data_IF_653393026698
#
_entry.id   IF_653393026698
#
_cell.length_a   1.000
_cell.length_b   1.000
_cell.length_c   1.000
_cell.angle_alpha   90.00
_cell.angle_beta   90.00
_cell.angle_gamma   90.00
#
_symmetry.space_group_name_H-M   'P 1'
#
loop_
_entity.id
_entity.type
_entity.pdbx_description
1 polymer ?
#
# COMPACT_ATOMS: atom_id res chain seq x y z
N UNK A 1 -1.39 -18.01 -15.67
CA UNK A 1 -0.65 -17.33 -15.15
C UNK A 1 -1.55 -17.26 -13.94
N UNK A 2 -0.54 -18.05 -13.06
CA UNK A 2 -0.79 -17.63 -11.41
C UNK A 2 -0.76 -16.78 -11.27
N UNK A 3 -1.64 -16.49 -9.76
CA UNK A 3 -2.11 -15.02 -8.91
C UNK A 3 -0.87 -14.47 -8.97
N UNK A 4 0.26 -15.36 -8.40
CA UNK A 4 1.41 -15.32 -7.65
C UNK A 4 2.47 -14.51 -9.03
N UNK A 5 2.21 -14.96 -10.31
CA UNK A 5 2.73 -14.28 -11.33
C UNK A 5 2.51 -12.73 -11.62
N UNK A 6 1.18 -12.27 -11.67
CA UNK A 6 0.89 -11.26 -11.64
C UNK A 6 1.22 -9.96 -10.65
N UNK A 7 1.29 -10.41 -9.47
CA UNK A 7 1.77 -9.64 -8.50
C UNK A 7 3.39 -9.47 -8.88
N UNK A 8 3.93 -10.59 -9.31
CA UNK A 8 5.55 -10.63 -9.86
C UNK A 8 5.76 -10.08 -11.30
N UNK A 9 5.45 -8.66 -11.37
CA UNK A 9 5.70 -8.18 -12.81
C UNK A 9 6.33 -7.46 -12.61
N UNK A 10 7.50 -7.21 -13.84
CA UNK A 10 8.99 -7.25 -13.78
C UNK A 10 9.82 -5.97 -13.57
N UNK A 11 11.06 -6.06 -13.32
CA UNK A 11 12.31 -5.11 -13.54
C UNK A 11 12.52 -3.81 -12.28
N UNK A 12 11.63 -3.98 -11.40
CA UNK A 12 11.94 -3.20 -10.49
C UNK A 12 12.81 -3.49 -8.88
N UNK A 13 13.32 -2.78 -8.57
CA UNK A 13 14.17 -3.06 -7.42
C UNK A 13 13.36 -3.80 -6.01
N UNK A 14 13.20 -4.80 -5.46
CA UNK A 14 12.31 -4.91 -4.53
C UNK A 14 12.21 -3.63 -3.18
N UNK A 15 13.21 -3.12 -3.12
CA UNK A 15 13.25 -2.09 -2.44
C UNK A 15 11.74 -0.74 -2.59
N UNK A 16 11.99 -0.66 -4.27
CA UNK A 16 10.56 0.29 -4.82
C UNK A 16 9.07 -0.25 -4.79
N UNK A 17 9.13 -1.82 -4.92
CA UNK A 17 7.64 -1.82 -4.76
C UNK A 17 7.60 -2.17 -3.36
N UNK A 18 8.11 -2.26 -2.35
CA UNK A 18 8.13 -1.72 -0.85
C UNK A 18 8.00 -0.63 -0.71
N UNK A 19 8.58 0.03 -0.80
CA UNK A 19 8.17 1.85 -0.87
C UNK A 19 7.12 2.04 -1.25
N UNK A 20 6.81 2.10 -2.30
CA UNK A 20 5.45 2.21 -3.52
C UNK A 20 4.31 1.66 -2.45
N UNK A 21 4.75 0.47 -1.88
CA UNK A 21 3.37 -0.32 -1.28
C UNK A 21 3.08 0.41 0.35
N UNK A 22 3.87 0.85 0.99
CA UNK A 22 4.12 1.77 1.80
C UNK A 22 3.25 2.87 1.72
N UNK A 23 3.79 3.64 0.83
CA UNK A 23 3.06 5.05 0.80
C UNK A 23 1.96 5.13 0.11
N UNK A 24 1.66 4.29 -0.85
CA UNK A 24 0.10 4.14 -0.84
C UNK A 24 -1.04 3.52 0.18
N UNK A 25 0.03 2.86 0.85
CA UNK A 25 -1.02 2.49 2.46
C UNK A 25 -1.64 3.85 3.45
N UNK A 26 -0.02 4.08 3.21
CA UNK A 26 -0.08 5.84 4.45
C UNK A 26 -1.15 6.59 3.30
N UNK A 27 -1.01 7.15 2.30
CA UNK A 27 -1.53 7.71 1.77
C UNK A 27 -3.35 7.19 1.70
N UNK A 28 -3.80 6.00 1.31
CA UNK A 28 -5.19 5.40 1.22
C UNK A 28 -5.57 5.85 2.77
N UNK A 29 -5.02 5.77 4.19
CA UNK A 29 -5.09 5.51 5.59
C UNK A 29 -5.40 7.28 5.29
N UNK A 30 -4.72 8.13 5.32
CA UNK A 30 -4.79 9.42 5.26
C UNK A 30 -5.82 10.09 4.73
N UNK A 31 -6.03 9.92 3.45
CA UNK A 31 -7.44 10.27 2.39
C UNK A 31 -8.81 9.47 3.08
N UNK A 32 -8.92 8.56 3.50
CA UNK A 32 -9.98 8.13 3.47
C UNK A 32 -10.49 8.18 5.46
N UNK A 33 -9.03 8.86 6.03
CA UNK A 33 -9.69 8.94 7.61
C UNK A 33 -10.58 10.11 8.22
N UNK A 34 -10.98 10.57 7.58
CA UNK A 34 -12.52 10.95 7.93
C UNK A 34 -13.91 10.29 7.93
N UNK A 35 -13.71 9.81 6.60
CA UNK A 35 -14.66 8.22 6.47
C UNK A 35 -14.30 7.40 7.50
N UNK A 36 -13.49 7.07 7.99
CA UNK A 36 -12.99 6.12 8.72
C UNK A 36 -13.39 6.39 10.43
N UNK A 37 -13.18 7.56 10.55
CA UNK A 37 -14.09 8.20 11.98
C UNK A 37 -15.29 8.19 12.11
N UNK A 38 -16.12 8.30 10.99
CA UNK A 38 -17.22 8.41 11.01
C UNK A 38 -17.69 6.68 10.91
N UNK A 39 -17.59 5.71 10.14
CA UNK A 39 -17.36 4.98 10.63
C UNK A 39 -17.36 3.99 12.08
N UNK A 40 -16.35 4.12 12.66
CA UNK A 40 -16.60 3.86 14.08
C UNK A 40 -17.11 4.64 15.19
N UNK A 41 -17.43 5.80 14.44
CA UNK A 41 -18.67 6.09 15.65
C UNK A 41 -19.98 5.52 15.13
N UNK A 42 -19.90 5.45 13.75
CA UNK A 42 -21.25 4.44 13.78
C UNK A 42 -21.66 2.73 13.77
N UNK A 43 -20.22 2.89 14.65
CA UNK A 43 -19.73 0.88 15.15
C UNK A 43 -20.44 1.40 16.91
N UNK A 44 -20.65 2.42 17.10
CA UNK A 44 -20.94 2.70 18.93
C UNK A 44 -22.06 1.47 19.16
N UNK A 45 -22.26 1.13 19.87
CA UNK A 45 -22.68 0.57 20.95
C UNK A 45 -23.80 1.46 21.58
N UNK A 46 -23.19 2.72 22.35
CA UNK A 46 -24.47 3.25 22.94
C UNK A 46 -23.94 5.09 22.26
N UNK A 47 -24.51 5.33 21.10
CA UNK A 47 -24.32 6.48 20.56
C UNK A 47 -25.28 7.54 21.36
N UNK A 48 -24.20 8.73 21.74
CA UNK A 48 -25.55 10.11 21.74
C UNK A 48 -26.40 9.94 21.11
N UNK A 49 -27.89 10.98 21.48
CA UNK A 49 -28.49 11.47 20.29
C UNK A 49 -27.81 12.23 19.62
N UNK A 50 -27.00 13.15 19.76
CA UNK A 50 -26.03 13.77 19.11
C UNK A 50 -24.71 12.94 18.53
N UNK A 51 -25.04 12.02 18.40
CA UNK A 51 -24.03 11.18 17.76
C UNK A 51 -25.18 10.04 17.14
N UNK A 52 -25.83 9.99 16.86
CA UNK A 52 -26.42 9.07 16.08
C UNK A 52 -26.53 9.28 14.45
N UNK A 53 -26.02 8.28 13.67
CA UNK A 53 -26.12 8.94 12.47
C UNK A 53 -26.66 8.01 11.16
N UNK A 54 -27.34 8.17 10.59
CA UNK A 54 -27.85 7.25 9.83
C UNK A 54 -27.39 7.44 8.01
N UNK A 55 -26.00 7.92 7.88
CA UNK A 55 -25.31 7.37 6.68
C UNK A 55 -24.25 8.66 6.61
N UNK A 56 -23.04 7.91 6.08
CA UNK A 56 -21.45 8.90 6.05
C UNK A 56 -21.46 10.54 6.15
N UNK A 57 -22.67 10.83 5.34
CA UNK A 57 -22.69 12.23 4.89
C UNK A 57 -23.14 12.86 5.62
N UNK A 58 -24.32 12.57 6.71
CA UNK A 58 -24.44 12.97 7.80
C UNK A 58 -24.00 13.29 8.63
N UNK A 59 -23.12 11.75 9.35
CA UNK A 59 -21.95 11.48 10.32
C UNK A 59 -20.67 12.71 9.94
N UNK A 60 -20.64 13.19 8.70
CA UNK A 60 -19.14 13.84 8.63
C UNK A 60 -19.58 15.32 8.87
N UNK A 61 -20.72 15.68 8.36
CA UNK A 61 -21.60 16.76 7.98
C UNK A 61 -21.63 17.20 10.19
N UNK A 62 -22.35 16.58 10.76
CA UNK A 62 -22.74 16.71 11.87
C UNK A 62 -21.18 16.88 12.87
N UNK A 63 -20.17 15.85 12.35
CA UNK A 63 -19.12 16.12 12.93
C UNK A 63 -18.01 17.29 13.05
N UNK A 64 -18.24 17.73 11.76
CA UNK A 64 -17.37 18.95 11.47
C UNK A 64 -17.83 20.26 12.26
N UNK A 65 -19.89 20.64 11.80
CA UNK A 65 -20.48 21.31 12.43
C UNK A 65 -20.32 21.29 14.05
N UNK A 66 -20.45 20.34 14.60
CA UNK A 66 -21.09 20.37 16.12
C UNK A 66 -19.15 20.09 16.91
N UNK A 67 -18.19 19.89 16.38
CA UNK A 67 -16.33 19.44 17.04
C UNK A 67 -15.54 19.88 16.53
N UNK A 68 -15.88 20.59 14.66
CA UNK A 68 -15.08 21.29 14.31
C UNK A 68 -14.30 20.05 13.25
N UNK A 69 -13.67 21.30 12.23
CA UNK A 69 -13.74 20.88 11.03
C UNK A 69 -12.28 19.72 10.50
N UNK A 70 -11.20 20.03 11.68
CA UNK A 70 -9.71 18.85 12.22
C UNK A 70 -10.35 17.95 12.97
N UNK A 71 -11.81 17.36 13.60
CA UNK A 71 -12.43 16.61 14.24
C UNK A 71 -12.24 14.93 13.86
N UNK A 72 -12.58 15.42 12.71
CA UNK A 72 -12.76 13.68 11.70
C UNK A 72 -11.04 13.21 11.48
N UNK A 73 -9.92 14.02 11.29
CA UNK A 73 -8.70 13.48 11.33
C UNK A 73 -8.30 12.95 12.76
N UNK A 74 -8.66 13.71 14.13
CA UNK A 74 -8.44 12.78 15.47
C UNK A 74 -8.50 11.57 15.65
N UNK A 75 -6.63 11.15 15.54
CA UNK A 75 -6.12 10.04 15.58
C UNK A 75 -5.04 9.54 14.27
N UNK A 76 -5.17 10.43 13.37
CA UNK A 76 -4.86 10.26 12.23
C UNK A 76 -2.77 9.94 12.34
N UNK A 77 -2.08 10.50 13.05
CA UNK A 77 -0.76 11.05 13.77
C UNK A 77 -0.36 9.52 14.05
N UNK A 78 -1.31 8.59 14.89
CA UNK A 78 -0.66 7.14 15.54
C UNK A 78 -0.92 6.53 14.31
N UNK A 79 -2.00 6.26 13.16
CA UNK A 79 -1.65 5.16 11.83
C UNK A 79 -0.35 6.21 11.28
N UNK A 80 -0.21 7.05 10.60
CA UNK A 80 0.84 7.12 10.03
C UNK A 80 1.95 6.92 10.81
N UNK A 81 2.49 7.15 12.37
CA UNK A 81 3.81 6.67 12.70
C UNK A 81 3.58 5.17 12.76
N UNK A 82 2.46 4.53 12.89
CA UNK A 82 2.13 2.94 12.83
C UNK A 82 2.44 2.24 11.59
N UNK A 83 1.76 2.67 10.86
CA UNK A 83 1.73 2.35 9.65
C UNK A 83 3.45 2.00 8.57
N UNK A 84 4.15 2.72 8.47
CA UNK A 84 5.52 2.88 8.19
C UNK A 84 5.97 1.46 8.29
N UNK A 85 6.20 1.03 9.97
CA UNK A 85 7.08 0.15 10.37
C UNK A 85 6.30 -0.95 10.17
N UNK A 86 5.21 -0.92 10.37
CA UNK A 86 4.09 -2.51 9.99
C UNK A 86 4.31 -2.71 8.69
N UNK A 87 4.53 -2.13 7.80
CA UNK A 87 4.61 -1.80 6.37
C UNK A 87 5.74 -2.75 6.03
N UNK A 88 6.87 -2.15 6.58
CA UNK A 88 8.21 -2.57 6.35
C UNK A 88 8.37 -3.65 6.94
N UNK A 89 8.00 -4.21 8.09
CA UNK A 89 8.13 -5.67 8.69
C UNK A 89 7.30 -6.75 8.11
N UNK A 90 6.43 -6.44 7.51
CA UNK A 90 5.35 -7.30 6.72
C UNK A 90 6.36 -7.57 5.05
N UNK A 91 7.10 -6.76 4.64
CA UNK A 91 7.79 -7.06 3.51
C UNK A 91 8.99 -7.78 3.70
N UNK A 92 9.55 -7.07 4.49
CA UNK A 92 10.69 -8.26 5.06
C UNK A 92 10.46 -9.47 5.74
N UNK A 93 9.15 -9.80 6.38
CA UNK A 93 9.24 -11.24 6.81
C UNK A 93 8.40 -12.16 6.07
N UNK A 94 7.60 -11.28 4.80
CA UNK A 94 6.95 -12.12 3.61
C UNK A 94 8.26 -12.42 2.56
N UNK A 95 9.34 -11.60 2.39
CA UNK A 95 10.95 -11.94 1.75
C UNK A 95 11.23 -13.23 2.72
N UNK A 96 11.35 -12.88 3.85
CA UNK A 96 12.72 -13.45 4.35
C UNK A 96 11.89 -15.03 4.79
N UNK A 97 10.34 -15.46 4.65
CA UNK A 97 10.05 -16.46 4.61
C UNK A 97 10.30 -17.50 3.58
N UNK A 98 10.01 -16.67 2.32
CA UNK A 98 9.83 -16.96 0.51
C UNK A 98 11.57 -17.12 0.68
N UNK A 99 12.56 -16.55 0.57
CA UNK A 99 13.37 -16.92 0.45
C UNK A 99 13.94 -18.47 0.90
N UNK A 100 13.54 -18.78 2.47
CA UNK A 100 13.81 -19.69 3.06
C UNK A 100 13.13 -20.76 2.90
N UNK A 101 11.69 -20.39 2.18
CA UNK A 101 11.12 -21.98 1.66
C UNK A 101 10.63 -22.06 0.14
N UNK A 102 11.14 -21.32 -0.44
CA UNK A 102 11.02 -21.46 -2.23
C UNK A 102 11.77 -22.78 -2.66
N UNK A 103 11.11 -23.59 -2.76
CA UNK A 103 11.49 -24.72 -3.20
C UNK A 103 11.00 -24.94 -5.00
N UNK A 104 11.62 -25.85 -5.57
CA UNK A 104 10.88 -26.11 -7.09
C UNK A 104 9.79 -26.66 -7.19
N UNK A 105 9.21 -26.89 -6.53
CA UNK A 105 7.41 -27.52 -6.56
C UNK A 105 6.43 -26.32 -6.21
N UNK A 106 5.74 -26.24 -7.86
CA UNK A 106 4.78 -25.57 -7.59
C UNK A 106 3.38 -25.68 -6.49
N UNK A 107 3.42 -26.01 -5.95
CA UNK A 107 2.29 -26.46 -4.46
C UNK A 107 3.16 -26.22 -3.57
N UNK A 108 4.14 -26.83 -3.43
CA UNK A 108 4.63 -26.13 -2.30
C UNK A 108 4.87 -24.82 -1.70
N UNK A 109 5.10 -24.00 -3.26
CA UNK A 109 5.24 -22.40 -3.27
C UNK A 109 4.16 -22.21 -3.44
N UNK A 110 2.92 -22.71 -3.10
CA UNK A 110 1.64 -21.56 -3.04
C UNK A 110 1.16 -21.88 -1.37
N UNK A 111 1.83 -22.98 -1.12
CA UNK A 111 1.40 -23.30 0.91
C UNK A 111 2.67 -22.47 1.14
N UNK A 112 3.62 -22.43 0.70
CA UNK A 112 4.78 -21.61 1.39
C UNK A 112 4.66 -19.90 1.33
N UNK A 113 3.60 -19.23 0.08
CA UNK A 113 3.54 -17.97 -0.19
C UNK A 113 2.41 -17.60 1.02
N UNK A 114 0.82 -18.84 1.03
CA UNK A 114 0.10 -18.48 2.02
C UNK A 114 0.41 -18.34 3.33
N UNK A 115 1.93 -19.25 3.59
CA UNK A 115 2.31 -19.22 5.13
C UNK A 115 3.08 -18.13 5.41
N UNK A 116 3.50 -17.74 4.27
CA UNK A 116 4.55 -16.36 4.08
C UNK A 116 3.68 -15.33 4.46
N UNK A 117 2.83 -15.15 4.23
CA UNK A 117 1.31 -13.79 4.11
C UNK A 117 0.39 -13.96 5.37
N UNK A 118 0.58 -15.20 5.93
CA UNK A 118 0.26 -15.25 7.19
C UNK A 118 0.89 -14.82 8.39
N UNK A 119 2.21 -14.88 8.28
CA UNK A 119 3.33 -14.74 9.23
C UNK A 119 3.80 -13.45 9.37
N UNK A 120 4.16 -12.92 7.77
CA UNK A 120 4.03 -11.18 7.86
C UNK A 120 2.70 -10.45 8.03
N UNK A 121 1.77 -11.45 8.25
CA UNK A 121 0.53 -10.06 8.64
C UNK A 121 0.49 -10.38 10.04
N UNK A 122 0.49 -11.48 10.88
CA UNK A 122 0.75 -11.60 12.29
C UNK A 122 1.70 -10.17 12.63
N UNK A 123 2.96 -10.54 12.25
CA UNK A 123 4.15 -9.59 12.72
C UNK A 123 3.82 -8.12 12.00
N UNK A 124 3.47 -7.68 10.73
CA UNK A 124 2.19 -6.34 10.77
C UNK A 124 1.42 -6.16 11.93
N UNK A 125 0.62 -6.77 12.25
CA UNK A 125 -0.63 -6.44 13.27
C UNK A 125 -0.10 -6.52 14.79
N UNK A 126 1.33 -6.90 15.01
CA UNK A 126 1.89 -6.55 15.76
C UNK A 126 1.92 -4.84 16.25
N UNK A 127 3.01 -4.46 15.29
CA UNK A 127 3.21 -2.88 15.03
C UNK A 127 1.73 -1.94 15.10
N UNK A 128 0.71 -2.88 14.21
CA UNK A 128 -0.25 -1.96 13.48
C UNK A 128 -1.48 -1.84 14.67
N UNK A 129 -1.26 -2.93 15.72
CA UNK A 129 -2.82 -3.09 16.89
C UNK A 129 -2.86 -2.08 17.54
N UNK A 130 -1.67 -1.86 18.11
CA UNK A 130 -1.73 -0.38 19.15
C UNK A 130 -1.95 1.07 18.48
N UNK A 131 -1.94 1.19 17.53
CA UNK A 131 -2.17 2.44 16.66
C UNK A 131 -3.44 2.54 16.57
N UNK A 132 -3.80 1.48 15.73
CA UNK A 132 -5.34 0.97 15.87
C UNK A 132 -6.20 0.92 17.27
N UNK A 133 -5.62 0.90 18.21
CA UNK A 133 -6.48 1.14 19.88
C UNK A 133 -6.82 2.94 19.88
N UNK A 134 -5.42 3.46 19.67
CA UNK A 134 -5.56 4.94 20.07
C UNK A 134 -6.02 5.81 18.78
N UNK A 135 -5.82 5.49 17.47
CA UNK A 135 -7.12 5.79 16.55
C UNK A 135 -8.53 5.46 17.04
N UNK A 136 -9.13 4.52 17.08
CA UNK A 136 -10.25 4.11 17.34
C UNK A 136 -10.82 4.90 18.99
N UNK A 137 -10.00 5.21 20.05
CA UNK A 137 -10.04 6.09 20.81
C UNK A 137 -10.28 7.58 20.69
N UNK A 138 -9.51 8.46 20.05
CA UNK A 138 -9.07 9.29 19.57
C UNK A 138 -10.90 9.62 18.55
N UNK A 139 -11.29 9.01 17.77
CA UNK A 139 -12.46 9.00 16.87
C UNK A 139 -13.26 8.84 17.54
N UNK A 140 -13.80 8.33 18.67
CA UNK A 140 -15.31 8.56 19.53
C UNK A 140 -15.62 9.79 20.30
N UNK A 141 -17.10 9.95 19.63
CA UNK A 141 -17.73 11.10 20.06
C UNK A 141 -17.56 11.63 21.60
N UNK A 142 -16.99 12.67 21.75
CA UNK A 142 -16.62 13.09 23.35
C UNK A 142 -15.35 12.80 23.68
N UNK A 143 -14.55 12.09 23.01
CA UNK A 143 -13.36 11.40 23.25
C UNK A 143 -12.30 12.11 24.28
N UNK A 144 -12.24 11.58 25.63
CA UNK A 144 -11.57 12.44 27.00
C UNK A 144 -9.98 12.64 26.67
N UNK A 145 -9.47 12.54 25.28
CA UNK A 145 -8.10 12.64 25.23
C UNK A 145 -7.52 13.83 24.02
N UNK A 146 -6.93 14.56 24.29
CA UNK A 146 -6.11 15.92 23.92
C UNK A 146 -5.26 15.85 22.62
N UNK A 147 -4.62 14.88 22.62
CA UNK A 147 -4.17 14.07 21.23
C UNK A 147 -3.35 12.77 21.63
N UNK A 148 -2.90 12.37 20.84
CA UNK A 148 -2.56 10.85 20.57
C UNK A 148 -1.44 10.21 22.05
N UNK A 149 -0.85 11.31 21.97
CA UNK A 149 0.38 11.31 23.45
C UNK A 149 -0.34 10.67 24.58
N UNK A 150 -1.27 12.07 24.42
CA UNK A 150 -2.21 11.95 25.95
C UNK A 150 -3.34 10.68 25.84
N UNK A 151 -3.49 10.12 24.87
CA UNK A 151 -4.27 8.66 24.56
C UNK A 151 -3.08 7.36 25.39
N UNK A 152 -2.46 7.85 24.74
CA UNK A 152 -1.06 6.18 25.11
C UNK A 152 -0.80 6.87 26.72
N UNK A 153 -0.15 8.05 26.79
CA UNK A 153 -0.53 8.10 28.71
C UNK A 153 -1.49 7.87 29.57
N UNK A 154 -2.55 8.03 29.42
CA UNK A 154 -3.45 7.62 30.04
C UNK A 154 -4.27 6.44 29.92
N UNK A 155 -3.99 5.87 28.76
CA UNK A 155 -4.56 4.70 28.42
C UNK A 155 -3.71 3.69 29.12
N UNK A 156 -2.29 3.80 29.02
CA UNK A 156 -1.54 3.48 29.68
C UNK A 156 -1.36 3.04 31.44
N UNK A 157 -1.76 4.61 32.02
CA UNK A 157 -2.11 4.54 33.27
C UNK A 157 -3.12 3.76 33.90
N UNK A 158 -4.04 3.74 32.94
CA UNK A 158 -5.59 3.78 33.65
C UNK A 158 -6.20 1.92 33.25
N UNK A 159 -5.40 0.73 32.10
CA UNK A 159 -5.92 0.10 31.61
C UNK A 159 -4.62 -0.90 31.14
N UNK A 160 -3.37 -0.50 31.45
CA UNK A 160 -2.19 -1.19 31.39
C UNK A 160 -2.06 -1.49 30.04
N UNK A 161 -0.61 -2.07 29.69
CA UNK A 161 -0.24 -2.51 28.76
C UNK A 161 -0.96 -3.71 27.58
N UNK A 162 -2.14 -4.32 28.53
CA UNK A 162 -3.04 -4.94 27.71
C UNK A 162 -3.75 -4.73 26.86
N UNK A 163 -4.48 -3.53 27.71
CA UNK A 163 -4.96 -2.64 26.81
C UNK A 163 -4.88 -2.72 24.86
N UNK A 164 -3.46 -2.29 24.73
CA UNK A 164 -2.98 -1.87 23.24
C UNK A 164 -2.95 -3.03 22.12
N UNK A 165 -3.08 -4.14 22.94
CA UNK A 165 -2.88 -5.98 22.15
C UNK A 165 -4.39 -6.14 22.76
N UNK A 166 -5.68 -5.75 23.07
CA UNK A 166 -7.03 -6.51 23.62
C UNK A 166 -7.29 -7.14 22.42
N UNK A 167 -7.48 -6.15 20.82
CA UNK A 167 -8.52 -6.78 19.93
C UNK A 167 -7.32 -7.70 18.94
N UNK A 168 -5.84 -7.88 19.12
CA UNK A 168 -5.59 -8.68 18.17
C UNK A 168 -5.80 -9.83 18.00
N UNK A 169 -6.15 -10.49 18.53
CA UNK A 169 -6.63 -12.07 18.68
C UNK A 169 -8.20 -11.97 17.51
N UNK A 170 -9.05 -10.81 17.65
CA UNK A 170 -9.73 -10.60 17.25
C UNK A 170 -9.28 -9.79 15.43
N UNK A 171 -8.46 -8.75 15.87
CA UNK A 171 -8.37 -8.76 14.53
C UNK A 171 -7.74 -10.04 13.28
N UNK A 172 -6.63 -10.94 14.08
CA UNK A 172 -6.59 -11.75 13.65
C UNK A 172 -7.74 -12.78 13.06
N UNK A 173 -8.61 -13.37 13.74
CA UNK A 173 -9.71 -14.10 12.93
C UNK A 173 -10.53 -13.12 12.52
N UNK A 174 -10.32 -11.81 12.77
CA UNK A 174 -11.10 -11.46 11.16
C UNK A 174 -10.36 -10.99 9.91
N UNK A 175 -8.91 -11.13 10.01
CA UNK A 175 -7.95 -11.16 8.61
C UNK A 175 -8.33 -12.11 7.32
N UNK A 176 -8.11 -13.36 8.30
CA UNK A 176 -7.47 -14.25 7.14
C UNK A 176 -9.62 -15.09 7.06
N UNK A 177 -10.49 -14.68 7.33
CA UNK A 177 -11.57 -14.76 6.37
C UNK A 177 -11.85 -13.66 5.80
N UNK A 178 -11.43 -11.88 5.90
CA UNK A 178 -11.30 -10.90 5.21
C UNK A 178 -10.74 -12.01 3.54
N UNK A 179 -9.57 -12.00 3.56
CA UNK A 179 -8.77 -11.84 2.67
C UNK A 179 -9.21 -13.39 1.93
N UNK A 180 -9.54 -14.63 2.68
CA UNK A 180 -10.45 -15.82 1.61
C UNK A 180 -11.55 -15.66 1.06
N UNK A 181 -12.44 -15.12 1.81
CA UNK A 181 -13.58 -14.12 0.71
C UNK A 181 -13.57 -13.12 -0.19
N UNK A 182 -12.40 -12.20 0.19
CA UNK A 182 -12.01 -11.51 -1.22
C UNK A 182 -11.54 -12.31 -2.54
N UNK A 183 -10.16 -12.66 -2.47
CA UNK A 183 -10.20 -13.75 -3.17
C UNK A 183 -10.93 -14.79 -4.24
N UNK A 184 -11.76 -15.45 -3.26
CA UNK A 184 -13.01 -15.99 -3.90
C UNK A 184 -13.67 -15.57 -4.95
N UNK A 185 -13.88 -14.19 -3.94
CA UNK A 185 -15.01 -13.63 -4.89
C UNK A 185 -14.67 -12.71 -5.96
N UNK A 186 -13.19 -13.09 -5.79
CA UNK A 186 -12.70 -11.85 -6.95
C UNK A 186 -12.86 -12.35 -8.52
N UNK A 187 -12.15 -13.88 -7.69
CA UNK A 187 -11.74 -14.80 -8.95
C UNK A 187 -13.18 -14.99 -10.10
N UNK A 188 -14.49 -15.59 -8.64
CA UNK A 188 -15.54 -15.24 -9.50
C UNK A 188 -16.16 -14.37 -10.38
N UNK A 189 -15.41 -12.92 -10.14
CA UNK A 189 -16.61 -11.91 -10.72
C UNK A 189 -15.44 -11.96 -12.24
N UNK A 190 -14.02 -12.10 -12.00
CA UNK A 190 -13.12 -11.83 -13.11
C UNK A 190 -13.30 -13.09 -13.97
N UNK A 191 -14.13 -14.45 -13.53
CA UNK A 191 -14.21 -15.72 -14.45
C UNK A 191 -15.41 -15.22 -14.91
N UNK A 192 -16.60 -14.38 -14.31
CA UNK A 192 -17.90 -13.87 -15.26
C UNK A 192 -17.73 -12.74 -16.30
N UNK A 193 -16.78 -11.65 -15.76
CA UNK A 193 -16.57 -10.23 -16.27
C UNK A 193 -15.02 -9.96 -17.52
N UNK A 194 -14.33 -10.58 -17.27
CA UNK A 194 -13.24 -11.43 -17.93
C UNK A 194 -12.62 -12.47 -18.69
N UNK A 195 -13.28 -13.10 -19.06
CA UNK A 195 -13.50 -14.51 -19.55
C UNK A 195 -12.05 -14.94 -19.65
N UNK A 196 -11.51 -14.02 -20.69
CA UNK A 196 -10.55 -13.88 -21.92
C UNK A 196 -9.07 -13.71 -21.01
N UNK A 197 -8.99 -13.19 -19.33
CA UNK A 197 -8.21 -12.83 -18.90
C UNK A 197 -7.52 -11.60 -19.53
N UNK A 198 -7.75 -10.55 -20.27
CA UNK A 198 -7.13 -9.86 -20.29
C UNK A 198 -6.85 -8.32 -19.78
N UNK A 199 -5.63 -7.71 -19.91
CA UNK A 199 -5.81 -6.92 -18.95
C UNK A 199 -6.42 -5.40 -19.30
N UNK A 200 -7.77 -5.68 -18.36
CA UNK A 200 -8.66 -4.62 -17.88
C UNK A 200 -8.83 -4.08 -16.87
N UNK A 201 -8.28 -2.53 -16.53
CA UNK A 201 -8.00 -1.70 -15.27
C UNK A 201 -9.59 -1.81 -14.64
N UNK A 202 -10.30 -1.12 -15.81
CA UNK A 202 -12.09 -1.04 -15.33
C UNK A 202 -12.54 -2.54 -14.29
N UNK A 203 -12.25 -3.67 -15.42
CA UNK A 203 -12.71 -5.11 -14.78
C UNK A 203 -11.89 -5.20 -13.12
N UNK A 204 -10.87 -4.89 -13.04
CA UNK A 204 -9.96 -4.89 -11.60
C UNK A 204 -10.70 -4.34 -11.26
N UNK A 205 -10.88 -3.10 -10.74
CA UNK A 205 -11.76 -2.07 -9.97
C UNK A 205 -12.68 -2.61 -9.52
N UNK A 206 -13.69 -3.02 -10.96
CA UNK A 206 -15.02 -3.61 -10.38
C UNK A 206 -14.96 -4.65 -9.36
N UNK A 207 -14.47 -5.45 -10.25
CA UNK A 207 -14.56 -6.37 -9.53
C UNK A 207 -13.40 -6.44 -8.02
N UNK A 208 -12.37 -5.83 -7.45
CA UNK A 208 -11.63 -6.18 -6.45
C UNK A 208 -13.12 -5.11 -5.44
N UNK A 209 -13.72 -3.77 -5.87
CA UNK A 209 -14.51 -3.14 -5.19
C UNK A 209 -15.81 -4.00 -4.48
N UNK A 210 -16.35 -4.85 -5.78
CA UNK A 210 -17.14 -6.17 -5.18
C UNK A 210 -16.70 -6.98 -4.54
N UNK A 211 -15.88 -7.48 -4.92
CA UNK A 211 -15.15 -8.55 -3.67
C UNK A 211 -14.92 -7.72 -2.52
N UNK A 212 -14.34 -7.19 -2.30
CA UNK A 212 -14.23 -6.15 -0.92
C UNK A 212 -15.31 -5.77 -0.58
N UNK A 213 -16.19 -5.78 -0.99
CA UNK A 213 -17.60 -4.99 -0.55
C UNK A 213 -18.04 -6.36 0.00
N UNK A 214 -18.30 -7.37 -0.42
CA UNK A 214 -18.79 -8.98 -0.18
C UNK A 214 -18.17 -9.29 1.04
N UNK A 215 -16.53 -9.18 0.89
CA UNK A 215 -15.72 -9.60 1.65
C UNK A 215 -15.87 -8.74 3.11
N UNK A 216 -16.07 -7.55 3.17
CA UNK A 216 -16.77 -6.32 4.40
C UNK A 216 -17.55 -6.44 5.19
N UNK A 217 -18.70 -6.71 4.34
CA UNK A 217 -20.18 -7.08 4.90
C UNK A 217 -20.04 -8.43 5.17
N UNK A 218 -19.83 -9.70 4.76
CA UNK A 218 -19.28 -10.48 5.88
C UNK A 218 -18.70 -10.60 6.81
N UNK A 219 -17.72 -10.14 7.05
CA UNK A 219 -16.42 -10.31 8.15
C UNK A 219 -17.03 -8.72 9.14
N UNK A 220 -18.36 -7.82 9.16
CA UNK A 220 -18.82 -6.86 9.93
C UNK A 220 -18.73 -7.30 10.89
N UNK A 221 -19.35 -8.71 11.69
CA UNK A 221 -19.67 -8.97 13.00
C UNK A 221 -17.89 -9.25 13.71
N UNK A 222 -17.25 -9.42 13.34
CA UNK A 222 -16.21 -9.07 13.62
C UNK A 222 -15.13 -8.01 13.74
N UNK A 223 -15.49 -7.09 12.91
CA UNK A 223 -14.95 -5.86 12.97
C UNK A 223 -15.66 -4.77 13.97
N UNK A 224 -16.63 -5.61 14.41
CA UNK A 224 -17.80 -5.01 15.65
C UNK A 224 -17.04 -5.20 16.77
N UNK A 225 -16.37 -6.80 16.99
CA UNK A 225 -16.38 -6.85 18.02
C UNK A 225 -14.52 -6.15 18.10
N UNK A 226 -13.87 -6.41 16.98
CA UNK A 226 -12.40 -5.51 17.36
C UNK A 226 -12.94 -4.39 18.07
N UNK A 227 -14.01 -3.52 17.50
CA UNK A 227 -14.11 -1.97 17.57
C UNK A 227 -14.67 -2.12 19.33
N UNK A 228 -15.64 -2.47 19.73
CA UNK A 228 -16.01 -2.64 21.04
C UNK A 228 -14.75 -2.79 21.88
N UNK A 229 -13.79 -3.65 21.58
CA UNK A 229 -12.49 -4.11 22.44
C UNK A 229 -11.57 -3.19 22.67
N UNK A 230 -11.71 -2.18 21.51
CA UNK A 230 -10.22 -0.88 21.77
C UNK A 230 -11.47 0.34 21.92
N UNK A 231 -12.24 0.94 21.43
CA UNK A 231 -13.13 1.63 22.05
C UNK A 231 -13.42 1.78 23.70
N UNK A 232 -14.04 0.46 24.19
CA UNK A 232 -14.15 0.24 25.58
C UNK A 232 -15.41 1.62 26.18
N UNK A 233 -16.34 1.44 25.33
CA UNK A 233 -17.52 2.35 25.65
C UNK A 233 -18.27 2.49 27.08
N UNK A 234 -17.67 3.16 28.23
CA UNK A 234 -17.75 3.71 29.35
C UNK A 234 -19.59 3.64 29.37
N UNK A 235 -20.17 3.93 28.37
CA UNK A 235 -21.81 3.93 28.64
C UNK A 235 -22.44 2.31 28.71
N UNK A 236 -21.55 1.77 27.94
CA UNK A 236 -21.81 0.17 27.63
C UNK A 236 -21.38 -0.60 29.11
N UNK A 237 -20.35 -0.11 29.52
CA UNK A 237 -19.66 -0.96 30.64
C UNK A 237 -20.51 -0.58 31.62
N UNK A 238 -20.60 0.29 31.80
CA UNK A 238 -21.81 0.87 32.51
C UNK A 238 -23.28 0.29 32.68
N UNK A 239 -24.18 -0.03 31.34
CA UNK A 239 -25.31 -0.40 31.44
C UNK A 239 -24.88 -1.86 31.83
N UNK A 240 -24.11 -2.94 31.23
CA UNK A 240 -23.58 -4.14 31.49
C UNK A 240 -23.13 -4.38 32.92
N UNK A 241 -22.88 -3.78 33.77
CA UNK A 241 -22.08 -3.14 35.41
C UNK A 241 -20.67 -4.04 35.06
N UNK A 242 -20.13 -4.02 33.98
CA UNK A 242 -18.64 -4.49 33.30
C UNK A 242 -17.65 -3.59 33.60
N UNK A 243 -16.27 -3.81 34.15
CA UNK A 243 -15.74 -2.70 34.51
C UNK A 243 -14.73 -2.89 33.30
N UNK A 244 -14.89 -3.95 32.31
CA UNK A 244 -14.14 -3.93 30.92
C UNK A 244 -14.58 -5.17 30.56
N UNK A 245 -14.56 -5.15 28.48
CA UNK A 245 -15.09 -6.31 27.88
C UNK A 245 -13.55 -7.27 27.69
N UNK A 246 -13.36 -8.12 27.53
CA UNK A 246 -12.05 -8.97 27.49
C UNK A 246 -12.48 -10.02 26.46
N UNK A 247 -11.22 -10.16 25.17
CA UNK A 247 -11.69 -11.41 24.37
C UNK A 247 -12.93 -10.94 23.29
N UNK A 248 -12.94 -12.02 22.52
CA UNK A 248 -13.69 -12.21 21.23
C UNK A 248 -15.35 -12.32 21.55
N UNK A 249 -15.40 -13.35 22.66
CA UNK A 249 -17.10 -14.19 22.85
C UNK A 249 -17.08 -12.99 23.85
N UNK A 250 -16.13 -12.31 24.95
CA UNK A 250 -17.81 -11.00 25.79
C UNK A 250 -17.72 -10.16 24.93
N UNK A 251 -16.93 -9.55 23.71
CA UNK A 251 -17.32 -8.30 22.68
C UNK A 251 -18.44 -9.05 22.23
N UNK A 252 -18.63 -10.34 21.56
CA UNK A 252 -20.16 -10.79 21.12
C UNK A 252 -21.28 -10.72 22.06
N UNK A 253 -20.97 -11.09 23.07
CA UNK A 253 -21.67 -11.05 24.28
C UNK A 253 -22.35 -9.53 24.39
N UNK A 254 -21.54 -8.88 24.43
CA UNK A 254 -21.76 -7.20 24.55
C UNK A 254 -22.50 -6.54 23.81
N UNK A 255 -22.50 -7.19 22.58
CA UNK A 255 -22.49 -6.24 21.13
C UNK A 255 -24.41 -7.14 21.37
N UNK A 256 -24.62 -8.35 21.64
CA UNK A 256 -25.73 -9.50 21.26
C UNK A 256 -26.62 -8.51 22.77
N UNK A 257 -26.22 -8.57 23.85
CA UNK A 257 -27.09 -7.67 25.02
C UNK A 257 -27.49 -6.17 24.88
N UNK A 258 -26.39 -5.66 24.49
CA UNK A 258 -26.68 -4.14 23.62
C UNK A 258 -28.14 -3.90 22.53
N UNK A 259 -27.83 -4.50 21.44
CA UNK A 259 -27.95 -4.17 20.43
C UNK A 259 -28.97 -5.42 19.84
N UNK A 260 -28.83 -6.84 20.22
CA UNK A 260 -29.43 -7.81 19.81
C UNK A 260 -28.70 -8.09 18.38
N UNK A 261 -28.96 -8.62 17.13
CA UNK A 261 -28.37 -9.52 16.12
C UNK A 261 -27.95 -8.28 14.81
N UNK A 262 -28.75 -7.33 14.98
CA UNK A 262 -28.16 -6.13 14.17
C UNK A 262 -27.42 -5.30 14.73
N UNK A 263 -27.10 -5.51 15.99
CA UNK A 263 -25.91 -4.52 16.75
C UNK A 263 -24.08 -5.17 15.82
N UNK A 264 -24.79 -6.34 15.31
CA UNK A 264 -23.41 -6.79 14.61
C UNK A 264 -23.03 -6.24 12.97
N UNK A 265 -23.83 -5.50 13.02
CA UNK A 265 -24.07 -4.95 11.15
C UNK A 265 -24.36 -3.48 10.98
N UNK A 266 -23.91 -3.38 12.48
CA UNK A 266 -23.68 -1.41 12.52
C UNK A 266 -22.62 -1.28 11.81
N UNK A 267 -22.28 0.24 10.75
CA UNK A 267 -21.33 0.23 10.14
C UNK A 267 -21.23 -0.28 8.93
N UNK A 268 -22.10 -1.29 9.04
CA UNK A 268 -21.74 -2.64 7.27
C UNK A 268 -21.97 -1.54 6.05
N UNK A 269 -22.52 -0.66 6.18
CA UNK A 269 -23.01 0.68 4.90
C UNK A 269 -21.54 1.12 4.50
N UNK A 270 -20.99 1.79 6.03
CA UNK A 270 -19.77 2.72 5.63
C UNK A 270 -18.26 2.06 5.44
N UNK A 271 -18.36 0.57 5.85
CA UNK A 271 -17.32 0.08 5.79
C UNK A 271 -17.15 -0.39 4.09
N UNK A 272 -18.24 -0.47 3.64
CA UNK A 272 -18.79 -1.28 2.28
C UNK A 272 -18.58 -0.36 1.36
N UNK A 273 -18.82 1.16 1.33
CA UNK A 273 -18.47 2.13 0.87
C UNK A 273 -17.03 2.45 1.04
N UNK A 274 -16.51 2.21 2.02
CA UNK A 274 -14.77 2.54 1.92
C UNK A 274 -14.02 1.63 0.90
N UNK A 275 -14.39 0.25 0.15
CA UNK A 275 -13.63 -0.40 -0.50
C UNK A 275 -13.09 0.07 -1.31
N UNK A 276 -14.23 0.62 -2.08
CA UNK A 276 -13.86 1.17 -3.95
C UNK A 276 -13.42 1.94 -3.75
N UNK A 277 -13.20 3.47 -2.96
CA UNK A 277 -12.04 4.73 -2.90
C UNK A 277 -10.98 4.27 -2.32
N UNK A 278 -10.92 3.25 -1.41
CA UNK A 278 -9.85 3.06 -0.27
C UNK A 278 -8.98 2.25 -2.04
N UNK A 279 -9.57 1.09 -2.44
CA UNK A 279 -8.67 0.21 -3.89
C UNK A 279 -7.94 1.52 -4.83
N UNK A 280 -9.24 2.30 -5.00
CA UNK A 280 -8.38 2.74 -6.27
C UNK A 280 -7.28 4.01 -5.76
N UNK A 281 -7.47 4.51 -4.72
CA UNK A 281 -6.36 5.10 -3.97
C UNK A 281 -5.36 4.61 -3.97
N UNK A 282 -4.91 3.60 -3.25
CA UNK A 282 -4.21 2.60 -3.07
C UNK A 282 -3.19 2.68 -4.18
N UNK A 283 -4.02 2.27 -5.33
CA UNK A 283 -3.33 1.75 -6.49
C UNK A 283 -3.26 2.53 -7.68
N UNK A 284 -3.88 3.74 -7.40
CA UNK A 284 -3.45 4.85 -8.15
C UNK A 284 -2.07 5.53 -7.56
N UNK A 285 -1.44 5.72 -6.58
CA UNK A 285 -0.94 6.08 -5.50
C UNK A 285 0.35 5.00 -5.81
N UNK A 286 0.14 3.97 -5.34
CA UNK A 286 1.36 2.50 -6.04
C UNK A 286 1.54 3.15 -7.68
N UNK A 287 0.83 3.37 -8.63
CA UNK A 287 1.16 2.90 -10.09
C UNK A 287 2.12 4.72 -10.22
N UNK A 288 1.64 5.78 -9.26
CA UNK A 288 2.34 6.87 -9.24
C UNK A 288 3.51 6.75 -8.96
N UNK A 289 4.06 6.43 -7.71
CA UNK A 289 4.93 5.84 -7.23
C UNK A 289 5.98 5.29 -7.94
N UNK A 290 5.53 4.26 -8.29
CA UNK A 290 6.34 3.42 -9.46
C UNK A 290 6.67 4.36 -10.33
N UNK A 291 5.85 4.74 -10.95
CA UNK A 291 6.70 5.78 -12.80
C UNK A 291 7.29 6.40 -11.96
N UNK A 292 7.29 7.59 -10.92
CA UNK A 292 8.05 8.44 -10.48
C UNK A 292 9.69 7.58 -10.52
N UNK A 293 9.50 6.46 -9.59
CA UNK A 293 11.11 5.88 -9.60
C UNK A 293 11.37 5.65 -10.46
N UNK A 294 10.75 5.03 -11.90
CA UNK A 294 11.26 4.12 -13.44
C UNK A 294 11.69 5.02 -13.68
N UNK A 295 11.40 6.37 -13.54
CA UNK A 295 12.23 7.69 -14.31
C UNK A 295 13.00 7.60 -13.77
N UNK A 296 13.48 7.91 -12.62
CA UNK A 296 14.95 8.01 -12.44
C UNK A 296 15.55 6.95 -12.46
N UNK A 297 15.32 5.75 -13.14
CA UNK A 297 16.14 5.18 -13.49
C UNK A 297 16.72 4.59 -14.63
N UNK A 298 15.91 5.96 -16.01
CA UNK A 298 16.48 6.01 -16.94
C UNK A 298 17.23 7.49 -17.05
N UNK A 299 17.33 8.17 -16.06
CA UNK A 299 18.31 9.39 -15.95
C UNK A 299 19.17 9.45 -15.38
N UNK A 300 19.71 7.58 -14.77
CA UNK A 300 21.31 7.80 -14.51
C UNK A 300 21.86 7.42 -15.94
N UNK A 301 23.16 8.42 -15.90
CA UNK A 301 24.12 7.71 -16.86
C UNK A 301 24.20 6.58 -16.94
N UNK A 302 24.34 6.00 -17.66
CA UNK A 302 25.59 4.41 -17.86
C UNK A 302 26.80 4.92 -17.15
N UNK A 303 26.92 3.87 -16.05
CA UNK A 303 28.24 3.67 -15.80
C UNK A 303 29.25 3.89 -16.42
N UNK A 304 30.34 5.02 -16.31
CA UNK A 304 31.65 4.96 -17.19
C UNK A 304 32.52 4.04 -17.42
N UNK A 305 32.56 2.61 -16.90
CA UNK A 305 33.09 1.36 -17.02
C UNK A 305 32.50 0.27 -18.44
N UNK A 306 30.83 0.79 -18.93
CA UNK A 306 30.76 -0.16 -19.58
C UNK A 306 30.66 0.44 -21.17
N UNK A 307 31.91 -0.19 -21.62
CA UNK A 307 32.48 0.30 -23.02
C UNK A 307 32.12 -0.08 -24.28
N UNK A 308 31.24 -0.94 -23.67
CA UNK A 308 30.19 -1.77 -25.25
C UNK A 308 28.88 -1.15 -25.60
N UNK A 309 27.93 0.11 -24.20
CA UNK A 309 27.16 0.98 -25.04
C UNK A 309 28.04 2.04 -25.89
N UNK A 310 29.28 2.63 -25.50
CA UNK A 310 29.29 3.55 -26.32
C UNK A 310 30.21 3.03 -27.80
N UNK A 311 30.13 1.90 -28.11
CA UNK A 311 30.63 1.52 -29.51
C UNK A 311 28.70 1.37 -30.32
N UNK A 312 28.16 1.12 -29.64
CA UNK A 312 26.28 0.77 -29.98
C UNK A 312 25.80 1.83 -30.04
N UNK A 313 26.30 3.04 -29.60
CA UNK A 313 25.77 4.47 -29.74
C UNK A 313 26.66 5.05 -31.02
N UNK A 314 27.97 5.23 -31.41
CA UNK A 314 28.72 5.39 -32.58
C UNK A 314 28.24 4.51 -33.78
N UNK A 315 27.53 3.46 -33.78
CA UNK A 315 27.57 2.96 -34.94
C UNK A 315 25.96 3.02 -35.10
N UNK A 316 24.81 3.42 -34.37
CA UNK A 316 23.64 4.70 -34.45
C UNK A 316 24.09 5.65 -35.25
N UNK A 317 24.60 6.46 -34.82
CA UNK A 317 24.44 7.95 -35.23
C UNK A 317 25.36 7.60 -36.80
N UNK A 318 26.32 6.84 -37.06
CA UNK A 318 26.50 6.84 -38.74
C UNK A 318 25.65 5.89 -39.95
N UNK A 319 24.84 5.37 -39.47
CA UNK A 319 23.64 4.57 -39.88
C UNK A 319 22.01 5.47 -40.13
N UNK A 320 22.52 6.76 -39.83
CA UNK A 320 21.10 7.17 -40.00
C UNK A 320 21.40 8.81 -40.62
N UNK A 321 22.46 9.09 -41.35
CA UNK A 321 22.80 9.49 -42.99
C UNK A 321 23.30 8.88 -44.13
N UNK A 322 21.91 8.48 -44.34
CA UNK A 322 21.99 8.01 -46.30
C UNK A 322 20.76 7.90 -46.25
N UNK A 323 19.45 8.31 -46.21
CA UNK A 323 18.17 8.37 -46.85
C UNK A 323 17.55 9.75 -47.80
N UNK A 324 18.32 9.31 -49.05
CA UNK A 324 17.50 9.99 -50.08
C UNK A 324 17.76 9.44 -51.50
N UNK A 325 15.86 8.76 -51.68
CA UNK A 325 15.08 9.08 -53.00
C UNK A 325 16.20 8.64 -54.06
N UNK A 326 15.64 7.53 -54.55
CA UNK A 326 15.01 7.65 -56.38
C UNK A 326 14.24 6.43 -56.86
N UNK A 327 12.91 6.52 -57.13
CA UNK A 327 11.88 5.71 -58.13
C UNK A 327 12.64 5.48 -59.22
N UNK A 328 12.59 4.01 -60.03
CA UNK A 328 12.31 4.17 -61.17
C UNK A 328 12.49 2.62 -61.37
N UNK A 329 11.67 2.17 -62.44
CA UNK A 329 11.65 0.73 -63.79
C UNK A 329 12.69 0.50 -64.34
N UNK A 330 12.63 -0.86 -64.50
CA UNK A 330 13.25 -1.17 -65.82
C UNK A 330 14.40 -2.24 -66.24
N UNK A 331 14.76 -3.08 -66.37
CA UNK A 331 15.04 -4.34 -67.13
C UNK A 331 16.79 -4.31 -67.10
N UNK A 332 17.15 -5.09 -67.52
CA UNK A 332 18.42 -5.94 -68.02
C UNK A 332 20.03 -5.87 -67.31
N UNK A 333 20.25 -7.45 -66.66
CA UNK A 333 21.43 -7.48 -66.79
C UNK A 333 23.13 -6.57 -66.96
N UNK A 334 23.52 -6.34 -65.95
CA UNK A 334 24.89 -6.74 -66.04
C UNK A 334 25.68 -6.94 -64.69
N UNK A 335 26.93 -7.89 -64.13
CA UNK A 335 27.64 -7.51 -63.52
C UNK A 335 28.88 -6.51 -64.07
N UNK A 336 29.18 -5.93 -62.75
CA UNK A 336 30.74 -5.91 -62.56
C UNK A 336 31.28 -5.49 -61.03
N UNK A 337 32.38 -6.26 -60.98
CA UNK A 337 33.46 -5.54 -59.97
C UNK A 337 33.37 -4.17 -59.46
N UNK A 338 33.45 -4.17 -58.14
CA UNK A 338 34.35 -3.19 -57.19
C UNK A 338 35.30 -3.14 -56.83
N UNK A 339 36.77 -2.69 -56.69
CA UNK A 339 37.96 -2.56 -56.96
C UNK A 339 37.89 -1.56 -55.41
N UNK A 340 39.27 -1.99 -54.48
CA UNK A 340 39.12 -0.89 -53.37
C UNK A 340 40.12 0.80 -53.91
N UNK A 341 39.29 1.96 -53.51
CA UNK A 341 39.76 3.14 -53.45
C UNK A 341 40.12 4.03 -52.77
N UNK A 342 40.69 4.47 -52.29
CA UNK A 342 41.09 5.67 -50.56
C UNK A 342 40.88 7.11 -51.26
N UNK A 343 40.81 7.52 -50.12
CA UNK A 343 40.65 9.35 -49.53
C UNK A 343 40.10 9.27 -48.36
N UNK A 344 40.79 9.45 -47.02
CA UNK A 344 41.80 11.15 -47.03
C UNK A 344 40.72 12.10 -46.13
N UNK A 345 40.58 12.29 -44.75
CA UNK A 345 40.66 13.57 -44.34
C UNK A 345 39.56 15.19 -44.84
N UNK A 346 38.33 15.45 -43.54
CA UNK A 346 38.39 16.51 -43.66
C UNK A 346 37.24 16.73 -42.54
N UNK A 347 37.52 16.48 -41.27
CA UNK A 347 36.59 17.12 -40.12
C UNK A 347 37.79 16.85 -38.37
N UNK A 348 38.28 18.00 -38.41
CA UNK A 348 39.45 18.60 -37.41
C UNK A 348 39.30 19.37 -37.20
N UNK A 349 38.69 20.65 -37.59
CA UNK A 349 39.08 21.90 -38.01
C UNK A 349 37.87 22.73 -37.19
N UNK A 350 36.94 22.04 -36.23
CA UNK A 350 35.71 23.53 -35.56
C UNK A 350 35.39 22.51 -34.34
N UNK A 351 36.19 22.64 -33.23
CA UNK A 351 36.15 22.45 -32.18
C UNK A 351 37.04 22.76 -31.19
N UNK A 352 37.68 24.23 -31.77
CA UNK A 352 38.70 24.55 -30.97
C UNK A 352 38.58 26.08 -30.81
N UNK A 353 37.05 26.47 -30.70
CA UNK A 353 36.79 28.48 -30.49
C UNK A 353 35.73 27.75 -29.34
N UNK A 354 36.08 27.94 -28.35
CA UNK A 354 34.88 28.69 -27.43
C UNK A 354 36.12 28.62 -26.06
N UNK A 355 35.65 29.93 -25.24
CA UNK A 355 37.10 29.58 -24.18
C UNK A 355 36.50 29.46 -22.88
N UNK A 356 37.17 28.78 -22.00
CA UNK A 356 37.09 28.76 -20.70
C UNK A 356 36.18 30.31 -19.95
N UNK A 357 36.12 30.68 -18.97
CA UNK A 357 37.08 30.51 -17.54
C UNK A 357 37.12 29.51 -16.07
N UNK A 358 38.50 29.37 -15.43
CA UNK A 358 38.30 28.72 -14.97
C UNK A 358 38.57 29.18 -13.67
N UNK A 359 37.46 28.18 -12.14
CA UNK A 359 37.57 28.16 -11.05
C UNK A 359 38.25 27.63 -10.39
N UNK A 360 39.31 27.57 -9.41
CA UNK A 360 40.33 26.72 -8.95
C UNK A 360 39.53 26.08 -6.95
N UNK A 361 40.66 25.59 -6.76
CA UNK A 361 40.25 25.23 -5.14
C UNK A 361 39.60 24.15 -4.60
N UNK A 362 39.76 23.47 -4.00
CA UNK A 362 41.18 22.20 -3.52
C UNK A 362 40.92 21.06 -3.57
N UNK A 363 41.74 20.20 -3.59
CA UNK A 363 41.94 18.41 -2.72
C UNK A 363 42.85 19.19 -2.14
N UNK A 364 42.63 18.47 -0.43
CA UNK A 364 43.63 17.46 0.22
C UNK A 364 43.31 16.36 0.28
N UNK A 365 44.27 15.84 0.21
CA UNK A 365 44.50 14.56 0.90
C UNK A 365 44.39 14.24 2.02
N UNK A 366 43.86 12.66 1.91
CA UNK A 366 44.09 11.61 3.03
C UNK A 366 43.76 10.60 2.86
N UNK A 367 44.89 9.81 1.95
CA UNK A 367 45.70 8.28 2.40
C UNK A 367 45.23 7.19 3.57
N UNK A 368 45.55 6.51 2.44
CA UNK A 368 45.18 5.09 2.32
C UNK A 368 46.28 4.52 3.73
N UNK A 369 45.59 4.02 4.80
CA UNK A 369 46.39 3.01 5.68
C UNK A 369 45.45 2.66 6.60
N UNK A 370 45.31 0.86 6.96
CA UNK A 370 44.67 0.54 7.67
C UNK A 370 44.04 -0.47 6.66
N UNK A 371 44.41 -1.66 5.62
CA UNK A 371 44.50 -2.83 6.06
C UNK A 371 45.84 -3.63 6.93
N UNK A 372 45.28 -3.69 8.39
CA UNK A 372 46.29 -5.14 8.62
C UNK A 372 46.25 -5.07 10.26
N UNK A 373 44.77 -5.82 10.55
CA UNK A 373 45.00 -6.72 11.93
C UNK A 373 43.97 -7.96 12.24
#
# INVERSE_FOLDING_TARGET
>A
MDFDDYESLPNGSVGVHMTAGALAGIMEHCVMFPIDSVKTRMQSLAPSPDAAYRSIREGLMKMVNSEGIMRPLGGVSAVVIGAGPAHALYFSAYEGIKARFASSNSLQNHMVNAGAGCGATILHDAIMVPADVIKQRMQMYNSPYASCYDCVRKLYRMEGMAAFYRSFTTQMAMNLPFHAIHIATYEKIQTVLNPDREYNPRVHMVAGAAAGAFAAASTTPLDMCKTVLNTQEASALVHLQQSRVVGILGAFRTIYIMNGMSGFFKGTRARVLYQMPGTAISWSVYELFKHMMSQRRSESPPPLWDSDLLKDNVVRESVTETDTSIKSSGSEGKVPVLTLGSTTNKTVERLRSLHMPTITANCAAADDSWLRK
#
